data_IF_593669197833
#
_entry.id   IF_593669197833
#
_cell.length_a   1.000
_cell.length_b   1.000
_cell.length_c   1.000
_cell.angle_alpha   90.00
_cell.angle_beta   90.00
_cell.angle_gamma   90.00
#
_symmetry.space_group_name_H-M   'P 1'
#
loop_
_entity.id
_entity.type
_entity.pdbx_description
1 polymer ?
#
# COMPACT_ATOMS: atom_id res chain seq x y z
N UNK A 1 25.57 29.94 -34.35
CA UNK A 1 24.27 29.11 -34.53
C UNK A 1 24.02 28.45 -33.77
N UNK A 2 23.11 28.23 -32.66
CA UNK A 2 23.31 27.54 -31.51
C UNK A 2 22.12 26.58 -31.56
N UNK A 3 22.85 25.09 -31.12
CA UNK A 3 22.00 23.85 -30.82
C UNK A 3 21.29 23.94 -30.09
N UNK A 4 19.85 24.57 -29.51
CA UNK A 4 18.76 24.27 -28.23
C UNK A 4 19.00 22.58 -28.24
N UNK A 5 19.15 22.63 -27.37
CA UNK A 5 19.35 21.15 -26.15
C UNK A 5 17.68 21.65 -26.20
N UNK A 6 17.01 20.68 -26.03
CA UNK A 6 15.53 20.42 -25.03
C UNK A 6 16.21 19.92 -23.87
N UNK A 7 15.47 20.41 -23.44
CA UNK A 7 15.37 20.02 -21.46
C UNK A 7 14.38 19.59 -21.39
N UNK A 8 14.82 17.77 -21.09
CA UNK A 8 14.06 17.01 -20.60
C UNK A 8 12.90 17.67 -19.60
N UNK A 9 11.58 17.98 -19.92
CA UNK A 9 10.92 18.11 -18.77
C UNK A 9 10.66 16.76 -17.43
N UNK A 10 11.82 17.02 -16.28
CA UNK A 10 11.66 15.98 -15.10
C UNK A 10 10.12 16.23 -14.79
N UNK A 11 9.89 14.67 -14.93
CA UNK A 11 8.35 14.47 -14.08
C UNK A 11 8.42 14.96 -13.40
N UNK A 12 7.34 16.28 -12.82
CA UNK A 12 7.60 16.32 -11.37
C UNK A 12 6.89 15.13 -10.10
N UNK A 13 7.40 14.54 -9.48
CA UNK A 13 6.36 13.58 -8.61
C UNK A 13 5.48 14.43 -8.14
N UNK A 14 4.66 14.60 -8.53
CA UNK A 14 3.19 15.46 -7.95
C UNK A 14 2.80 14.83 -6.69
N UNK A 15 2.25 13.30 -6.78
CA UNK A 15 2.25 12.89 -5.58
C UNK A 15 2.30 12.69 -4.35
N UNK A 16 2.02 13.25 -3.25
CA UNK A 16 2.13 13.41 -2.05
C UNK A 16 1.23 12.64 -1.08
N UNK A 17 1.79 11.30 -0.46
CA UNK A 17 0.24 10.73 0.14
C UNK A 17 0.14 11.44 0.92
N UNK A 18 0.52 12.17 2.38
CA UNK A 18 0.28 12.98 3.45
C UNK A 18 -0.91 13.93 2.67
N UNK A 19 -1.57 14.19 1.02
CA UNK A 19 -2.79 14.56 1.14
C UNK A 19 -3.53 13.71 1.38
N UNK A 20 -3.95 12.30 1.25
CA UNK A 20 -4.84 11.08 1.59
C UNK A 20 -4.44 10.87 2.26
N UNK A 21 -3.97 10.61 3.42
CA UNK A 21 -3.57 9.36 4.63
C UNK A 21 -4.66 9.49 5.36
N UNK A 22 -5.26 8.38 5.70
CA UNK A 22 -6.17 7.62 6.31
C UNK A 22 -7.77 7.89 5.84
N UNK A 23 -7.65 8.19 4.49
CA UNK A 23 -8.74 8.39 3.35
C UNK A 23 -9.30 6.53 3.12
N UNK A 24 -10.69 6.59 2.55
CA UNK A 24 -10.76 5.12 2.31
C UNK A 24 -11.04 3.99 1.97
N UNK A 25 -9.63 4.49 0.93
CA UNK A 25 -9.05 3.64 -0.22
C UNK A 25 -7.53 2.99 1.34
N UNK A 26 -6.76 3.68 1.91
CA UNK A 26 -6.11 3.77 2.86
C UNK A 26 -6.71 2.64 4.21
N UNK A 27 -7.77 2.88 4.33
CA UNK A 27 -8.76 2.20 5.27
C UNK A 27 -8.62 0.93 4.64
N UNK A 28 -9.17 0.50 3.82
CA UNK A 28 -9.10 -0.96 3.39
C UNK A 28 -7.49 -1.60 2.87
N UNK A 29 -7.03 -0.80 2.22
CA UNK A 29 -5.56 -1.21 2.04
C UNK A 29 -4.60 -1.52 3.03
N UNK A 30 -4.80 -0.70 4.30
CA UNK A 30 -3.61 -1.12 5.45
C UNK A 30 -4.74 -2.04 6.59
N UNK A 31 -5.81 -2.04 6.56
CA UNK A 31 -6.46 -3.12 7.27
C UNK A 31 -6.02 -4.68 7.15
N UNK A 32 -6.19 -4.99 5.39
CA UNK A 32 -6.00 -5.91 4.48
C UNK A 32 -4.40 -6.45 4.58
N UNK A 33 -3.73 -5.28 4.73
CA UNK A 33 -1.91 -5.58 4.89
C UNK A 33 -1.70 -5.74 6.09
N UNK A 34 -2.77 -5.51 7.05
CA UNK A 34 -2.04 -6.07 8.60
C UNK A 34 -2.77 -6.84 8.80
N UNK A 35 -3.64 -7.63 8.34
CA UNK A 35 -4.39 -8.70 8.42
C UNK A 35 -3.62 -9.78 8.23
N UNK A 36 -3.10 -9.37 6.72
CA UNK A 36 -1.64 -10.47 5.98
C UNK A 36 -0.83 -10.88 6.62
N UNK A 37 -0.40 -9.80 7.23
CA UNK A 37 1.58 -9.29 7.51
C UNK A 37 1.00 -10.11 9.17
N UNK A 38 0.24 -10.17 9.67
CA UNK A 38 0.14 -10.88 11.59
C UNK A 38 -0.07 -12.49 11.07
N UNK A 39 -0.83 -13.06 9.79
CA UNK A 39 -0.81 -13.99 9.34
C UNK A 39 0.41 -14.60 8.89
N UNK A 40 1.60 -14.02 8.09
CA UNK A 40 2.42 -14.30 7.59
C UNK A 40 3.70 -14.55 8.81
N UNK A 41 3.61 -13.53 10.14
CA UNK A 41 3.95 -13.14 10.88
C UNK A 41 4.49 -14.79 11.59
N UNK A 42 3.20 -15.48 11.88
CA UNK A 42 3.11 -16.67 12.46
C UNK A 42 3.66 -17.99 11.72
N UNK A 43 4.39 -17.76 10.15
CA UNK A 43 5.20 -18.55 9.54
C UNK A 43 6.43 -19.28 10.74
N UNK A 44 6.68 -20.83 9.97
CA UNK A 44 8.13 -21.17 10.61
C UNK A 44 9.54 -20.34 10.39
N UNK A 45 9.68 -20.00 8.87
CA UNK A 45 10.38 -19.10 8.39
C UNK A 45 10.43 -17.55 8.63
N UNK A 46 11.72 -17.14 8.43
CA UNK A 46 11.38 -15.47 8.15
C UNK A 46 11.38 -14.91 6.80
N UNK A 47 11.03 -14.21 6.89
CA UNK A 47 10.03 -13.06 6.07
C UNK A 47 11.63 -12.02 5.61
N UNK A 48 11.54 -11.76 4.12
CA UNK A 48 11.72 -10.66 3.17
C UNK A 48 10.60 -9.98 2.74
N UNK A 49 10.33 -8.78 3.88
CA UNK A 49 9.02 -8.00 2.99
C UNK A 49 9.95 -6.78 2.17
N UNK A 50 9.96 -6.49 1.12
CA UNK A 50 9.56 -5.47 0.29
C UNK A 50 8.47 -4.60 -0.10
N UNK A 51 8.59 -3.18 -0.27
CA UNK A 51 7.72 -2.23 -0.70
C UNK A 51 8.33 -1.22 -1.31
N UNK A 52 7.37 -1.16 -2.66
CA UNK A 52 7.84 -0.47 -3.45
C UNK A 52 8.09 0.75 -3.53
N UNK A 53 6.66 1.79 -2.77
CA UNK A 53 6.57 2.92 -2.84
C UNK A 53 5.77 2.87 -1.61
N UNK A 54 7.14 3.48 -1.00
CA UNK A 54 6.84 3.25 0.77
C UNK A 54 6.20 5.43 1.37
N UNK A 55 5.92 5.54 0.68
CA UNK A 55 5.69 7.46 0.83
C UNK A 55 7.04 7.69 2.47
N UNK A 56 5.82 8.42 3.33
CA UNK A 56 6.70 8.84 4.73
C UNK A 56 6.84 8.06 5.62
N UNK A 57 6.15 6.91 5.62
CA UNK A 57 5.85 5.60 6.24
C UNK A 57 4.69 6.01 7.10
N UNK A 58 4.90 7.11 8.39
CA UNK A 58 3.69 8.07 9.44
C UNK A 58 3.63 9.24 8.87
N UNK A 59 1.72 9.66 9.18
CA UNK A 59 1.58 10.66 8.81
C UNK A 59 0.83 11.64 9.86
N UNK A 60 0.94 13.31 10.23
CA UNK A 60 -0.21 13.74 10.88
C UNK A 60 -1.13 13.75 10.07
N UNK A 61 -2.70 13.98 10.76
CA UNK A 61 -3.79 13.40 10.02
C UNK A 61 -3.93 15.34 10.58
N UNK A 62 -3.12 15.54 11.27
CA UNK A 62 -4.23 17.61 11.83
C UNK A 62 -2.79 18.14 11.01
N UNK A 63 -1.84 17.86 10.40
CA UNK A 63 -1.14 19.11 9.93
C UNK A 63 -1.93 19.80 8.53
N UNK A 64 -1.51 20.50 8.03
CA UNK A 64 -1.86 22.12 7.40
C UNK A 64 -1.99 21.42 6.16
N UNK A 65 -0.98 20.15 5.68
CA UNK A 65 -1.62 19.49 4.09
C UNK A 65 -2.67 18.30 4.15
N UNK A 66 -2.57 17.71 5.66
CA UNK A 66 -3.38 16.49 5.54
C UNK A 66 -5.51 17.50 5.55
N UNK A 67 -5.43 18.55 5.69
CA UNK A 67 -6.51 19.50 6.50
C UNK A 67 -6.89 20.22 5.19
N UNK A 68 -6.42 20.02 4.01
CA UNK A 68 -6.64 20.26 2.88
C UNK A 68 -7.96 19.69 2.64
N UNK A 69 -7.50 18.20 2.73
CA UNK A 69 -8.38 17.94 2.13
C UNK A 69 -9.26 17.13 2.58
N UNK A 70 -9.25 16.84 3.98
CA UNK A 70 -9.77 16.41 5.22
C UNK A 70 -10.11 14.83 4.54
N UNK A 71 -9.55 13.96 3.87
CA UNK A 71 -9.88 12.39 3.44
C UNK A 71 -9.94 11.97 4.35
N UNK A 72 -9.34 12.17 5.77
CA UNK A 72 -9.33 11.26 7.05
C UNK A 72 -10.56 11.02 7.87
N UNK A 73 -11.12 12.43 7.44
CA UNK A 73 -12.41 12.49 8.41
C UNK A 73 -13.67 11.55 7.92
N UNK A 74 -13.54 11.13 6.57
CA UNK A 74 -14.34 10.29 5.71
C UNK A 74 -14.09 8.57 5.87
N UNK A 75 -12.24 9.00 6.40
CA UNK A 75 -11.50 6.99 6.32
C UNK A 75 -11.95 6.81 7.81
N UNK A 76 -10.30 6.73 8.15
CA UNK A 76 -9.66 6.14 9.63
C UNK A 76 -10.64 7.24 10.87
N UNK A 77 -10.68 8.69 10.29
CA UNK A 77 -11.46 9.15 11.78
C UNK A 77 -12.41 9.13 12.03
N UNK A 78 -13.80 8.74 11.00
CA UNK A 78 -14.40 8.45 11.10
C UNK A 78 -15.14 6.75 11.88
N UNK A 79 -13.35 6.20 11.60
CA UNK A 79 -14.28 4.68 12.28
C UNK A 79 -13.58 4.84 13.75
N UNK A 80 -12.22 5.64 13.68
CA UNK A 80 -12.32 6.24 15.76
C UNK A 80 -13.31 6.33 16.33
N UNK A 81 -13.96 7.04 15.73
CA UNK A 81 -14.90 7.86 16.43
C UNK A 81 -16.14 6.75 16.32
N UNK A 82 -16.06 5.63 15.65
CA UNK A 82 -17.24 4.83 16.20
C UNK A 82 -16.80 3.89 17.52
N UNK A 83 -18.17 4.14 18.38
CA UNK A 83 -18.15 3.17 19.51
C UNK A 83 -17.64 1.84 19.62
N UNK A 84 -17.90 0.93 18.01
CA UNK A 84 -17.80 -0.62 17.72
C UNK A 84 -17.20 -0.36 16.43
N UNK A 85 -16.13 -0.98 15.92
CA UNK A 85 -15.61 -1.09 14.77
C UNK A 85 -16.35 -2.43 14.07
N UNK A 86 -16.26 -2.12 12.94
CA UNK A 86 -16.89 -3.82 12.09
C UNK A 86 -15.70 -4.58 12.74
N UNK A 87 -15.90 -5.53 12.86
CA UNK A 87 -15.41 -7.16 13.40
C UNK A 87 -14.25 -7.08 12.96
N UNK A 88 -14.47 -7.34 11.46
CA UNK A 88 -13.05 -7.84 10.88
C UNK A 88 -12.07 -6.58 11.02
N UNK A 89 -12.09 -5.30 10.93
CA UNK A 89 -11.00 -4.39 11.19
C UNK A 89 -10.89 -3.79 12.59
N UNK A 90 -10.96 -4.97 13.68
CA UNK A 90 -10.31 -4.64 15.40
C UNK A 90 -9.04 -5.00 15.32
N UNK A 91 -8.12 -5.62 14.89
CA UNK A 91 -6.80 -6.05 15.17
C UNK A 91 -6.28 -4.69 14.95
N UNK A 92 -6.32 -4.61 13.18
CA UNK A 92 -5.91 -3.19 12.31
C UNK A 92 -6.19 -1.71 13.35
N UNK A 93 -7.87 -1.64 13.70
CA UNK A 93 -7.91 -0.52 14.37
C UNK A 93 -7.38 -0.40 15.96
N UNK A 94 -7.14 -1.47 16.46
CA UNK A 94 -6.80 -1.29 17.60
C UNK A 94 -5.35 -0.82 17.95
N UNK A 95 -4.42 -1.11 17.29
CA UNK A 95 -3.03 -0.72 16.53
C UNK A 95 -3.11 0.83 16.82
N UNK A 96 -4.50 1.06 15.15
CA UNK A 96 -3.75 2.57 15.52
C UNK A 96 -4.86 3.40 15.85
N UNK A 97 -5.47 2.66 17.15
CA UNK A 97 -5.79 3.93 18.58
C UNK A 97 -4.50 3.57 19.18
N UNK A 98 -3.43 2.59 19.46
CA UNK A 98 -2.24 2.61 20.44
C UNK A 98 -1.70 3.80 19.62
N UNK A 99 -1.88 4.41 18.06
CA UNK A 99 -0.94 5.75 17.70
C UNK A 99 -2.03 6.86 17.91
N UNK A 100 -1.09 7.97 17.87
CA UNK A 100 -2.03 9.01 17.69
C UNK A 100 -2.25 9.91 16.26
N UNK A 101 -3.34 10.17 16.38
CA UNK A 101 -3.54 11.31 15.26
C UNK A 101 -2.65 11.95 14.36
N UNK A 102 -1.46 12.33 15.34
CA UNK A 102 -0.11 13.36 14.72
C UNK A 102 0.62 12.56 13.86
N UNK A 103 0.15 10.89 14.08
CA UNK A 103 1.04 9.54 14.00
C UNK A 103 0.21 8.47 13.22
N UNK A 104 -0.32 8.27 12.60
CA UNK A 104 -1.27 7.85 11.48
C UNK A 104 0.08 7.00 10.83
N UNK A 105 0.37 5.58 11.37
CA UNK A 105 1.01 4.54 10.54
C UNK A 105 0.12 4.69 9.26
N UNK A 106 1.21 4.29 8.24
CA UNK A 106 1.32 3.68 7.11
C UNK A 106 1.83 2.35 6.75
N UNK A 107 1.59 1.78 5.75
CA UNK A 107 2.30 0.24 5.59
C UNK A 107 3.63 0.01 6.04
N UNK A 108 5.00 1.24 6.03
CA UNK A 108 5.64 0.61 7.04
C UNK A 108 5.93 0.45 8.42
N UNK A 109 4.75 1.44 8.74
CA UNK A 109 4.66 1.19 10.37
C UNK A 109 3.48 0.15 10.45
N UNK A 110 2.70 -0.25 9.95
CA UNK A 110 2.25 -1.68 10.02
C UNK A 110 3.26 -3.05 10.02
N UNK A 111 4.04 -2.79 8.94
CA UNK A 111 4.99 -4.11 8.80
C UNK A 111 5.86 -3.92 9.90
N UNK A 112 6.59 -3.11 10.41
CA UNK A 112 7.33 -3.30 11.83
C UNK A 112 6.48 -3.68 13.02
N UNK A 113 4.92 -3.60 12.81
CA UNK A 113 4.35 -4.07 13.55
C UNK A 113 4.07 -5.05 14.03
N UNK A 114 3.63 -5.12 12.80
CA UNK A 114 3.24 -7.13 12.54
C UNK A 114 4.23 -8.00 12.48
N UNK A 115 5.47 -7.93 11.91
CA UNK A 115 6.59 -8.71 11.33
C UNK A 115 7.40 -8.50 12.69
N UNK A 116 8.07 -9.83 12.70
CA UNK A 116 9.10 -10.27 14.24
C UNK A 116 10.69 -9.75 14.14
N UNK A 117 11.36 -10.00 15.23
CA UNK A 117 12.77 -9.61 15.26
C UNK A 117 13.36 -10.02 14.01
N UNK A 118 13.34 -11.47 13.36
CA UNK A 118 13.61 -12.37 12.61
C UNK A 118 13.78 -11.86 11.21
N UNK A 119 12.57 -11.07 10.89
CA UNK A 119 12.07 -10.21 9.46
C UNK A 119 13.17 -9.33 9.06
N UNK A 120 13.29 -9.20 7.91
CA UNK A 120 13.89 -8.22 6.92
C UNK A 120 12.70 -7.61 6.19
N UNK A 121 13.40 -5.92 6.54
CA UNK A 121 12.04 -5.22 5.64
C UNK A 121 13.26 -3.94 4.65
N UNK A 122 12.57 -4.28 3.66
CA UNK A 122 13.59 -3.03 2.55
C UNK A 122 12.23 -2.49 2.14
N UNK A 123 12.41 -0.88 2.10
CA UNK A 123 11.24 -0.10 1.47
C UNK A 123 12.19 1.41 0.88
N UNK A 124 11.32 1.21 -0.27
CA UNK A 124 11.91 2.19 -1.49
C UNK A 124 10.64 2.95 -1.27
N UNK A 125 11.66 4.31 -1.50
CA UNK A 125 11.23 6.03 -2.03
C UNK A 125 11.40 6.89 -2.73
N UNK A 126 11.22 7.14 -3.85
CA UNK A 126 11.78 8.01 -4.69
C UNK A 126 11.75 9.72 -4.69
N UNK A 127 10.75 10.32 -3.79
CA UNK A 127 10.17 11.51 -3.40
C UNK A 127 11.64 11.78 -2.53
N UNK A 128 12.77 12.59 -2.19
CA UNK A 128 13.84 12.82 -1.68
C UNK A 128 13.30 13.28 -0.25
N UNK A 129 11.46 14.33 -0.30
CA UNK A 129 11.99 14.60 1.13
C UNK A 129 10.52 13.46 1.87
N UNK A 130 9.79 12.88 0.95
CA UNK A 130 9.48 11.70 1.37
C UNK A 130 10.24 10.44 2.34
N UNK A 131 11.01 10.55 1.37
CA UNK A 131 12.23 9.37 2.23
C UNK A 131 12.77 9.79 3.34
N UNK A 132 13.41 10.95 3.52
CA UNK A 132 13.53 11.80 4.61
C UNK A 132 12.67 11.48 6.06
N UNK A 133 11.55 11.65 5.52
CA UNK A 133 10.78 11.56 6.81
C UNK A 133 10.35 9.70 6.97
N UNK A 134 10.70 8.91 5.69
CA UNK A 134 10.52 7.43 5.62
C UNK A 134 11.74 6.75 6.46
N UNK A 135 13.11 7.32 6.38
CA UNK A 135 14.38 6.81 6.55
C UNK A 135 14.61 7.55 8.69
N UNK A 136 13.83 8.82 9.08
CA UNK A 136 14.16 9.04 10.10
C UNK A 136 13.04 8.21 11.30
N UNK A 137 11.44 7.48 10.23
CA UNK A 137 10.95 7.02 11.36
C UNK A 137 11.13 5.62 11.63
N UNK A 138 12.27 4.82 10.33
CA UNK A 138 12.65 3.75 10.50
C UNK A 138 14.23 3.54 11.09
N UNK A 139 14.66 4.93 11.45
CA UNK A 139 16.00 4.52 11.58
C UNK A 139 16.38 3.82 13.09
N UNK A 140 15.20 3.73 14.14
CA UNK A 140 15.77 3.00 16.01
C UNK A 140 15.43 1.39 15.18
N UNK A 141 15.25 0.81 14.11
CA UNK A 141 14.52 -0.64 14.11
C UNK A 141 15.11 -1.42 12.90
N UNK A 142 16.84 -1.95 13.28
CA UNK A 142 17.93 -2.80 12.99
C UNK A 142 17.27 -3.47 11.84
N UNK A 143 15.70 -4.14 11.24
CA UNK A 143 14.94 -5.00 10.65
C UNK A 143 15.28 -4.45 9.22
N UNK A 144 15.04 -3.43 9.50
CA UNK A 144 14.73 -2.35 7.80
C UNK A 144 15.45 -1.09 8.05
N UNK A 145 15.36 -1.00 6.59
CA UNK A 145 16.08 -0.43 5.39
C UNK A 145 15.47 0.42 4.49
N UNK A 146 15.93 1.73 4.80
CA UNK A 146 14.63 2.82 3.32
C UNK A 146 16.16 2.91 2.39
N UNK A 147 15.41 2.94 1.34
CA UNK A 147 16.01 3.38 0.10
C UNK A 147 16.02 4.34 -0.97
N UNK A 148 16.05 5.36 -1.33
CA UNK A 148 16.05 6.75 -1.79
C UNK A 148 16.18 6.14 -3.65
N UNK A 149 15.58 5.21 -3.54
CA UNK A 149 15.70 4.65 -5.27
C UNK A 149 14.32 4.68 -6.59
N UNK A 150 14.18 4.06 -7.06
CA UNK A 150 12.76 3.72 -7.96
C UNK A 150 12.62 2.22 -7.62
N UNK A 151 11.18 2.01 -6.81
CA UNK A 151 11.21 0.79 -6.13
C UNK A 151 11.01 -0.30 -7.08
N UNK A 152 10.67 -0.09 -8.02
CA UNK A 152 10.56 -1.60 -8.98
C UNK A 152 12.09 -1.91 -9.72
N UNK A 153 13.00 -0.95 -10.12
CA UNK A 153 14.41 -1.04 -10.04
C UNK A 153 14.86 -2.01 -9.01
N UNK A 154 15.10 -0.93 -7.68
CA UNK A 154 15.71 -1.67 -6.70
C UNK A 154 15.51 -2.29 -6.09
N UNK A 155 13.94 -3.11 -5.82
CA UNK A 155 13.50 -3.97 -5.75
C UNK A 155 13.68 -5.33 -6.18
N UNK A 156 14.04 -5.60 -7.54
CA UNK A 156 15.22 -6.48 -8.35
C UNK A 156 16.15 -6.63 -8.20
N UNK A 157 16.74 -6.06 -7.47
CA UNK A 157 18.08 -6.36 -6.98
C UNK A 157 18.18 -7.07 -5.73
N UNK A 158 16.92 -7.08 -4.67
CA UNK A 158 17.48 -7.65 -3.74
C UNK A 158 16.81 -9.76 -3.98
N UNK A 159 17.24 -10.35 -3.34
CA UNK A 159 17.18 -11.70 -3.07
C UNK A 159 17.18 -12.14 -1.77
N UNK A 160 16.11 -12.99 -1.28
CA UNK A 160 16.00 -13.69 -0.13
C UNK A 160 16.75 -14.55 0.33
N UNK A 161 17.53 -14.37 1.69
CA UNK A 161 18.59 -14.86 2.38
C UNK A 161 18.42 -16.40 2.08
N UNK A 162 19.07 -17.24 2.78
CA UNK A 162 18.82 -18.75 3.01
C UNK A 162 17.91 -19.01 4.16
N UNK A 163 16.65 -19.74 3.90
CA UNK A 163 15.71 -19.60 4.88
C UNK A 163 14.34 -18.80 4.68
N UNK A 164 14.89 -17.64 3.92
CA UNK A 164 13.96 -15.97 4.50
C UNK A 164 12.66 -16.82 2.84
N UNK A 165 11.93 -16.26 3.06
CA UNK A 165 10.84 -16.18 2.06
C UNK A 165 10.28 -15.05 1.58
N UNK A 166 9.39 -14.20 0.92
CA UNK A 166 9.53 -12.74 0.57
C UNK A 166 8.05 -12.35 0.22
N UNK A 167 8.02 -11.24 0.81
CA UNK A 167 6.80 -10.65 0.56
C UNK A 167 6.67 -9.57 -0.57
N UNK A 168 6.30 -9.15 -0.92
CA UNK A 168 6.50 -7.86 -2.18
C UNK A 168 5.18 -7.49 -1.63
N UNK A 169 4.70 -6.09 -1.37
CA UNK A 169 4.05 -5.46 -1.09
C UNK A 169 3.98 -3.60 -2.78
N UNK A 170 3.15 -3.40 -3.01
CA UNK A 170 2.75 -2.78 -4.30
C UNK A 170 1.84 -1.84 -4.50
N UNK A 171 2.02 -0.36 -3.77
CA UNK A 171 1.34 0.62 -4.08
C UNK A 171 1.68 1.62 -4.88
N UNK A 172 1.45 1.76 -6.16
CA UNK A 172 1.93 3.01 -7.06
C UNK A 172 1.05 3.48 -7.38
N UNK A 173 1.14 5.49 -7.48
CA UNK A 173 0.59 6.54 -7.21
C UNK A 173 -0.77 6.26 -8.44
N UNK A 174 -0.61 5.46 -9.70
CA UNK A 174 -1.53 5.48 -10.79
C UNK A 174 -1.70 6.58 -11.29
N UNK A 175 -1.04 7.55 -11.35
CA UNK A 175 -1.12 9.06 -11.45
C UNK A 175 -0.99 9.22 -13.58
N UNK A 176 -0.50 8.43 -14.11
CA UNK A 176 -0.12 7.91 -15.04
C UNK A 176 -0.30 6.78 -15.71
N UNK A 177 -0.48 6.75 -17.01
CA UNK A 177 -0.52 5.47 -17.68
C UNK A 177 0.76 4.57 -17.65
N UNK A 178 1.53 5.13 -17.50
CA UNK A 178 2.99 5.07 -17.29
C UNK A 178 3.66 3.81 -16.01
N UNK A 179 2.37 4.04 -15.01
CA UNK A 179 2.57 3.60 -13.67
C UNK A 179 2.17 2.12 -13.86
N UNK A 180 1.03 2.11 -14.77
CA UNK A 180 -0.01 0.71 -14.89
C UNK A 180 0.52 -0.29 -15.86
N UNK A 181 1.81 0.21 -16.68
CA UNK A 181 2.78 -0.09 -17.59
C UNK A 181 3.96 -0.41 -16.97
N UNK A 182 4.43 0.17 -16.43
CA UNK A 182 5.38 -0.25 -15.27
C UNK A 182 5.47 -1.50 -14.31
N UNK A 183 4.15 -1.22 -14.23
CA UNK A 183 3.62 -2.81 -13.13
C UNK A 183 3.10 -3.89 -13.93
N UNK A 184 2.88 -3.35 -15.20
CA UNK A 184 2.26 -4.61 -16.30
C UNK A 184 3.79 -5.44 -16.52
N UNK A 185 4.70 -4.77 -16.58
CA UNK A 185 6.01 -5.22 -17.32
C UNK A 185 6.67 -5.25 -15.36
N UNK A 186 6.74 -5.26 -15.24
CA UNK A 186 7.51 -5.57 -13.38
C UNK A 186 7.07 -7.12 -12.67
N UNK A 187 5.87 -7.18 -12.60
CA UNK A 187 5.47 -8.24 -12.28
C UNK A 187 5.32 -9.34 -12.50
N UNK A 188 5.62 -9.72 -14.02
CA UNK A 188 5.64 -10.80 -14.74
C UNK A 188 7.54 -11.38 -14.53
N UNK A 189 8.05 -9.95 -14.47
CA UNK A 189 9.61 -10.29 -14.15
C UNK A 189 10.20 -10.79 -12.58
N UNK A 190 9.41 -10.14 -11.95
CA UNK A 190 9.13 -10.48 -10.50
C UNK A 190 8.57 -12.10 -10.01
N UNK A 191 7.39 -12.08 -10.56
CA UNK A 191 7.21 -13.40 -10.41
C UNK A 191 8.29 -14.54 -11.04
N UNK A 192 8.26 -14.49 -11.97
CA UNK A 192 9.97 -15.25 -12.55
C UNK A 192 11.02 -15.64 -11.78
N UNK A 193 11.35 -14.02 -11.42
CA UNK A 193 12.67 -14.09 -10.46
C UNK A 193 12.42 -14.86 -9.42
N UNK A 194 11.45 -14.34 -8.94
CA UNK A 194 10.81 -15.14 -7.18
C UNK A 194 9.75 -15.85 -7.46
N UNK A 195 9.87 -17.48 -7.58
CA UNK A 195 8.53 -18.01 -7.52
C UNK A 195 8.27 -18.78 -6.46
N UNK A 196 9.17 -18.51 -4.89
CA UNK A 196 8.25 -18.46 -3.96
C UNK A 196 7.73 -17.48 -3.26
N UNK A 197 7.91 -16.25 -4.15
CA UNK A 197 7.25 -15.02 -2.89
C UNK A 197 5.85 -14.72 -2.97
N UNK A 198 5.24 -14.26 -2.05
CA UNK A 198 3.78 -13.82 -2.59
C UNK A 198 3.96 -11.93 -2.56
N UNK A 199 3.00 -11.89 -3.24
CA UNK A 199 2.30 -10.64 -3.96
C UNK A 199 1.16 -9.61 -3.28
N UNK A 200 1.68 -8.64 -3.24
CA UNK A 200 0.10 -7.89 -3.19
C UNK A 200 0.27 -6.17 -3.56
N UNK A 201 -0.57 -6.31 -4.36
CA UNK A 201 -0.58 -5.37 -5.29
C UNK A 201 -2.16 -4.45 -4.88
N UNK A 202 -1.87 -3.36 -4.28
CA UNK A 202 -3.62 -1.80 -3.93
C UNK A 202 -3.35 -1.65 -5.45
N UNK A 203 -4.66 -1.15 -5.74
CA UNK A 203 -5.66 -0.76 -6.73
C UNK A 203 -6.17 0.11 -6.45
N UNK A 204 -6.41 1.61 -7.03
CA UNK A 204 -7.52 2.44 -6.99
C UNK A 204 -8.62 1.51 -7.93
N UNK A 205 -9.97 2.05 -7.47
CA UNK A 205 -10.80 1.84 -8.37
C UNK A 205 -11.60 3.03 -8.58
N UNK A 206 -11.63 3.15 -10.11
CA UNK A 206 -11.98 4.69 -11.02
C UNK A 206 -13.75 4.41 -11.22
N UNK A 207 -14.58 5.31 -10.94
CA UNK A 207 -16.01 5.80 -11.97
C UNK A 207 -15.81 5.28 -13.59
N UNK A 208 -14.64 5.76 -14.21
CA UNK A 208 -14.82 5.37 -15.54
C UNK A 208 -14.33 3.93 -15.84
N UNK A 209 -13.85 3.16 -14.44
CA UNK A 209 -13.55 1.90 -15.04
C UNK A 209 -11.93 1.17 -15.64
N UNK A 210 -11.28 2.64 -15.71
CA UNK A 210 -10.25 2.72 -16.85
C UNK A 210 -9.18 1.72 -16.18
N UNK A 211 -9.29 0.80 -15.12
CA UNK A 211 -8.21 0.09 -14.43
C UNK A 211 -8.82 -1.59 -14.94
N UNK A 212 -10.28 -1.57 -14.93
CA UNK A 212 -10.61 -3.12 -15.07
C UNK A 212 -9.93 -4.15 -15.54
N UNK A 213 -9.34 -4.14 -16.69
CA UNK A 213 -9.14 -4.80 -17.88
C UNK A 213 -6.95 -4.66 -17.47
N UNK A 214 -6.79 -4.03 -16.56
CA UNK A 214 -5.06 -4.28 -16.19
C UNK A 214 -5.72 -5.11 -14.66
N UNK A 215 -6.20 -4.75 -13.78
CA UNK A 215 -6.75 -5.38 -12.68
C UNK A 215 -6.93 -6.96 -12.67
N UNK A 216 -7.67 -7.70 -14.26
CA UNK A 216 -8.21 -8.70 -14.44
C UNK A 216 -7.23 -9.27 -14.74
N UNK A 217 -6.12 -8.24 -15.52
CA UNK A 217 -4.69 -9.31 -16.33
C UNK A 217 -3.70 -9.63 -14.74
N UNK A 218 -3.57 -8.74 -13.92
CA UNK A 218 -2.91 -8.54 -12.90
C UNK A 218 -3.63 -10.27 -12.20
N UNK A 219 -4.71 -10.11 -11.67
CA UNK A 219 -5.13 -11.32 -10.83
C UNK A 219 -5.27 -12.63 -12.34
N UNK A 220 -5.14 -12.64 -13.44
CA UNK A 220 -5.17 -13.86 -13.66
C UNK A 220 -3.33 -14.62 -13.67
N UNK A 221 -2.20 -13.86 -13.45
CA UNK A 221 -1.17 -14.06 -13.90
C UNK A 221 -0.22 -15.08 -12.48
N UNK A 222 -1.42 -15.70 -11.45
CA UNK A 222 -1.07 -16.75 -10.93
C UNK A 222 -2.59 -16.87 -10.16
N UNK A 223 -2.71 -17.97 -8.82
CA UNK A 223 -3.25 -18.29 -7.85
C UNK A 223 -3.31 -17.05 -6.78
N UNK A 224 -4.35 -16.66 -6.47
CA UNK A 224 -4.88 -16.01 -5.21
C UNK A 224 -5.89 -15.42 -4.94
N UNK A 225 -6.16 -14.08 -4.42
CA UNK A 225 -7.17 -13.67 -4.20
C UNK A 225 -7.43 -11.68 -4.77
N UNK A 226 -8.54 -11.88 -5.15
CA UNK A 226 -8.73 -10.29 -5.24
C UNK A 226 -9.74 -9.32 -4.19
N UNK A 227 -9.55 -9.03 -3.52
CA UNK A 227 -10.68 -8.18 -2.70
C UNK A 227 -10.64 -6.57 -2.58
N UNK A 228 -11.77 -6.28 -2.45
CA UNK A 228 -11.89 -4.62 -2.55
C UNK A 228 -13.11 -4.28 -1.79
N UNK A 229 -13.42 -2.97 -1.96
CA UNK A 229 -14.46 -2.40 -0.84
C UNK A 229 -14.80 -1.12 -2.08
N UNK A 230 -16.15 -0.50 -2.34
CA UNK A 230 -16.66 1.00 -2.98
C UNK A 230 -17.33 1.79 -2.40
N UNK A 231 -17.47 3.17 -2.58
CA UNK A 231 -17.96 3.80 -2.09
C UNK A 231 -18.68 4.94 -3.42
N UNK A 232 -19.82 6.10 -3.10
CA UNK A 232 -20.47 6.70 -3.93
C UNK A 232 -19.04 7.83 -4.59
N UNK A 233 -18.92 8.06 -5.70
CA UNK A 233 -17.89 9.29 -5.85
C UNK A 233 -18.33 10.19 -5.48
N UNK A 234 -17.21 10.68 -5.12
CA UNK A 234 -17.02 11.88 -4.52
C UNK A 234 -17.15 13.56 -5.35
N UNK A 235 -16.90 12.90 -6.63
CA UNK A 235 -17.44 14.24 -7.45
C UNK A 235 -18.10 13.37 -8.63
N UNK A 236 -18.47 14.19 -9.96
CA UNK A 236 -19.27 13.80 -11.37
C UNK A 236 -17.81 13.78 -11.87
N UNK A 237 -16.15 13.83 -11.76
CA UNK A 237 -15.41 13.28 -12.77
C UNK A 237 -15.29 12.23 -13.35
N UNK A 238 -14.72 11.44 -13.81
CA UNK A 238 -14.64 9.99 -14.44
C UNK A 238 -13.24 9.59 -13.50
N UNK A 239 -12.38 10.68 -13.79
CA UNK A 239 -10.87 10.21 -12.66
C UNK A 239 -11.41 10.24 -10.96
N UNK A 240 -12.73 10.22 -10.54
CA UNK A 240 -13.34 10.04 -8.80
C UNK A 240 -12.96 8.79 -8.65
N UNK A 241 -12.39 8.44 -7.32
CA UNK A 241 -12.30 7.10 -6.84
C UNK A 241 -13.67 6.82 -6.42
N UNK A 242 -14.14 5.47 -6.52
CA UNK A 242 -15.80 4.50 -5.99
C UNK A 242 -14.87 3.78 -5.55
N UNK A 243 -13.62 3.39 -5.37
CA UNK A 243 -13.76 2.53 -4.44
C UNK A 243 -12.17 2.37 -4.50
N UNK A 244 -11.51 0.82 -3.89
CA UNK A 244 -10.12 0.08 -3.86
C UNK A 244 -10.26 -1.41 -3.45
N UNK A 245 -9.19 -1.84 -4.25
CA UNK A 245 -8.86 -2.72 -4.11
C UNK A 245 -7.63 -3.84 -4.02
N UNK A 246 -6.97 -5.15 -3.53
CA UNK A 246 -6.23 -5.64 -3.17
C UNK A 246 -5.86 -6.85 -3.79
N UNK A 247 -5.24 -7.18 -4.86
CA UNK A 247 -4.80 -8.39 -5.54
C UNK A 247 -3.26 -9.16 -4.84
N UNK A 248 -3.65 -10.21 -4.15
CA UNK A 248 -3.09 -11.07 -3.76
C UNK A 248 -2.61 -12.07 -4.71
N UNK A 249 -1.22 -12.42 -4.62
CA UNK A 249 -0.90 -13.51 -6.14
C UNK A 249 -0.08 -14.46 -4.66
N UNK A 250 -0.24 -15.68 -5.20
CA UNK A 250 0.50 -16.62 -4.42
C UNK A 250 0.32 -16.43 -2.87
N UNK A 251 -0.85 -16.87 -2.50
CA UNK A 251 -1.25 -16.27 -1.28
C UNK A 251 -2.51 -17.43 -0.94
N UNK A 252 -2.25 -17.89 0.63
CA UNK A 252 -3.77 -18.68 0.95
C UNK A 252 -5.02 -18.31 1.05
N UNK A 253 -6.02 -19.04 1.39
CA UNK A 253 -7.31 -19.13 1.63
C UNK A 253 -7.45 -18.24 3.06
N UNK A 254 -6.19 -18.81 4.14
CA UNK A 254 -6.33 -18.10 5.45
C UNK A 254 -5.91 -16.72 5.22
N UNK A 255 -5.76 -16.36 3.77
CA UNK A 255 -4.83 -14.49 3.93
C UNK A 255 -6.13 -13.66 3.16
N UNK A 256 -7.35 -14.69 1.99
CA UNK A 256 -7.64 -14.36 1.19
C UNK A 256 -9.20 -13.91 2.08
N UNK A 257 -9.38 -14.69 3.24
CA UNK A 257 -10.36 -14.40 4.01
C UNK A 257 -10.82 -13.69 5.00
N UNK A 258 -10.00 -12.85 5.27
CA UNK A 258 -10.36 -11.43 6.00
C UNK A 258 -9.95 -10.39 5.20
N UNK A 259 -9.50 -10.55 4.14
CA UNK A 259 -9.44 -9.44 3.14
C UNK A 259 -10.95 -8.96 2.55
N UNK A 260 -11.42 -10.68 1.81
CA UNK A 260 -13.13 -10.51 1.75
C UNK A 260 -13.55 -9.84 2.67
N UNK A 261 -13.44 -10.06 4.35
CA UNK A 261 -14.88 -9.55 5.29
C UNK A 261 -13.90 -8.37 5.78
N UNK A 262 -13.04 -8.07 5.15
CA UNK A 262 -12.45 -6.40 5.64
C UNK A 262 -13.67 -5.68 4.51
N UNK A 263 -13.51 -6.13 3.13
CA UNK A 263 -13.87 -5.22 2.08
C UNK A 263 -15.64 -5.30 2.01
N UNK A 264 -16.58 -7.06 2.80
CA UNK A 264 -18.00 -6.58 3.08
C UNK A 264 -18.18 -5.88 4.29
N UNK A 265 -17.49 -5.85 4.89
CA UNK A 265 -17.62 -5.14 6.38
C UNK A 265 -17.65 -3.27 5.67
N UNK A 266 -16.57 -2.84 4.98
CA UNK A 266 -16.63 -1.69 4.60
C UNK A 266 -17.55 -1.11 3.35
N UNK A 267 -18.00 -1.96 2.69
CA UNK A 267 -19.02 -1.53 1.51
C UNK A 267 -20.26 -1.65 2.47
N UNK A 268 -20.52 -2.07 3.63
CA UNK A 268 -21.81 -2.07 4.19
C UNK A 268 -21.63 -0.49 5.78
N UNK A 269 -20.12 0.05 5.47
CA UNK A 269 -19.85 1.19 6.20
C UNK A 269 -19.94 2.31 5.37
N UNK A 270 -19.53 2.09 3.87
CA UNK A 270 -19.46 3.04 2.75
C UNK A 270 -20.28 3.18 2.67
N UNK A 271 -21.49 2.93 2.12
CA UNK A 271 -22.89 2.90 1.70
C UNK A 271 -23.61 3.58 2.58
N UNK A 272 -23.69 3.86 3.58
CA UNK A 272 -24.31 4.82 4.82
C UNK A 272 -23.67 5.61 4.92
#
# INVERSE_FOLDING_TARGET
MGRSRRLGRTVLLSYQHGFHAGNRADVFKHAVLFSILEIAARADHPWLYIETHSAAGNYDLTSSQSRKTGEADQGVTRLLDMGQAPEPLGPWLDFVRSCTVRNYPGSPALARHCLRDQDRMVFFEKHPAEYEKLSRSLASDKRTRALKEDGYKGALTLQPRSKERLIAFLDPSYETDRDMEALADWIPRALKRWPKAMFLVWMPLFKDERELEFGQFLASLDYGFVAGTHWPPESDKDTALTGSAMIGLRTTPAMARPAYAIGEALDNLWSR
#
